data_IF_827421732261
#
_entry.id   IF_827421732261
#
_cell.length_a   1.000
_cell.length_b   1.000
_cell.length_c   1.000
_cell.angle_alpha   90.00
_cell.angle_beta   90.00
_cell.angle_gamma   90.00
#
_symmetry.space_group_name_H-M   'P 1'
#
loop_
_entity.id
_entity.type
_entity.pdbx_description
1 polymer ?
#
# COMPACT_ATOMS: atom_id res chain seq x y z
N UNK A 1 -16.95 -30.46 0.98
CA UNK A 1 -15.48 -29.51 1.81
C UNK A 1 -16.54 -28.38 1.48
N UNK A 2 -15.98 -27.52 2.97
CA UNK A 2 -16.84 -26.01 2.90
C UNK A 2 -15.63 -25.30 2.84
N UNK A 3 -16.19 -23.94 2.05
CA UNK A 3 -14.49 -23.07 1.97
C UNK A 3 -14.23 -22.41 3.48
N UNK A 4 -13.16 -22.50 3.12
CA UNK A 4 -12.22 -22.11 4.79
C UNK A 4 -12.24 -20.95 4.51
N UNK A 5 -12.77 -20.40 6.08
CA UNK A 5 -13.16 -18.62 5.94
C UNK A 5 -11.04 -18.40 6.09
N UNK A 6 -10.28 -18.80 6.82
CA UNK A 6 -9.15 -18.04 6.88
C UNK A 6 -8.46 -18.05 5.56
N UNK A 7 -8.66 -19.05 4.34
CA UNK A 7 -8.05 -18.94 3.14
C UNK A 7 -8.96 -17.62 2.12
N UNK A 8 -9.71 -17.60 2.51
CA UNK A 8 -9.95 -16.43 1.60
C UNK A 8 -10.11 -15.24 2.44
N UNK A 9 -10.09 -15.00 3.84
CA UNK A 9 -9.24 -13.65 4.01
C UNK A 9 -8.05 -13.91 3.66
N UNK A 10 -7.34 -14.75 3.93
CA UNK A 10 -5.57 -14.63 2.92
C UNK A 10 -5.45 -14.31 1.62
N UNK A 11 -6.00 -14.79 1.17
CA UNK A 11 -6.80 -14.77 -0.65
C UNK A 11 -7.18 -13.13 -0.83
N UNK A 12 -7.78 -12.27 0.46
CA UNK A 12 -8.40 -11.25 0.35
C UNK A 12 -7.08 -10.12 0.77
N UNK A 13 -6.49 -10.28 1.71
CA UNK A 13 -5.34 -9.70 2.14
C UNK A 13 -4.35 -9.34 1.29
N UNK A 14 -3.98 -11.04 0.67
CA UNK A 14 -2.52 -10.91 -0.45
C UNK A 14 -2.98 -10.06 -1.21
N UNK A 15 -4.11 -10.25 -2.15
CA UNK A 15 -4.73 -9.39 -3.13
C UNK A 15 -4.45 -7.70 -2.81
N UNK A 16 -4.80 -7.26 -1.68
CA UNK A 16 -5.15 -5.52 -0.89
C UNK A 16 -3.29 -5.42 -1.64
N UNK A 17 -2.65 -6.08 -0.47
CA UNK A 17 -0.89 -5.78 -0.55
C UNK A 17 -0.11 -5.53 -1.88
N UNK A 18 -0.92 -6.81 -3.13
CA UNK A 18 -0.48 -6.80 -4.34
C UNK A 18 -1.18 -5.42 -4.77
N UNK A 19 -2.56 -4.65 -4.66
CA UNK A 19 -2.87 -4.07 -5.21
C UNK A 19 -2.73 -2.78 -4.70
N UNK A 20 -1.83 -2.45 -3.10
CA UNK A 20 -1.00 -1.53 -3.24
C UNK A 20 0.43 -1.18 -3.82
N UNK A 21 0.85 -2.78 -3.70
CA UNK A 21 2.19 -2.67 -4.41
C UNK A 21 1.93 -2.05 -5.71
N UNK A 22 1.21 -2.39 -6.39
CA UNK A 22 1.26 -1.97 -7.59
C UNK A 22 0.58 -0.10 -8.02
N UNK A 23 -0.58 0.13 -7.53
CA UNK A 23 -1.16 1.27 -7.71
C UNK A 23 -0.17 2.44 -6.73
N UNK A 24 0.08 2.57 -5.25
CA UNK A 24 0.79 3.23 -4.68
C UNK A 24 2.10 3.05 -5.10
N UNK A 25 2.79 2.41 -5.77
CA UNK A 25 3.68 2.19 -6.21
C UNK A 25 4.40 2.85 -7.20
N UNK A 26 3.59 2.81 -8.19
CA UNK A 26 3.53 4.35 -8.90
C UNK A 26 3.43 5.51 -8.88
N UNK A 27 2.35 5.87 -7.94
CA UNK A 27 2.69 7.00 -6.90
C UNK A 27 3.85 7.34 -6.60
N UNK A 28 4.36 6.55 -5.62
CA UNK A 28 6.08 6.89 -5.43
C UNK A 28 6.90 6.92 -6.17
N UNK A 29 7.12 5.94 -7.00
CA UNK A 29 7.47 5.70 -8.48
C UNK A 29 7.56 7.53 -9.50
N UNK A 30 6.92 7.89 -9.36
CA UNK A 30 6.51 9.54 -9.76
C UNK A 30 7.04 10.36 -8.69
N UNK A 31 7.05 10.06 -7.38
CA UNK A 31 7.76 11.06 -6.34
C UNK A 31 8.93 11.00 -6.25
N UNK A 32 9.33 9.83 -6.69
CA UNK A 32 11.13 9.36 -6.66
C UNK A 32 11.68 10.05 -7.71
N UNK A 33 11.35 10.04 -8.61
CA UNK A 33 11.57 10.31 -10.25
C UNK A 33 11.35 12.00 -10.13
N UNK A 34 10.80 12.30 -9.60
CA UNK A 34 9.83 14.31 -9.73
C UNK A 34 11.40 15.08 -9.61
N UNK A 35 11.75 15.01 -8.64
CA UNK A 35 13.13 16.04 -8.65
C UNK A 35 14.23 15.80 -9.50
N UNK A 36 14.19 14.67 -10.47
CA UNK A 36 14.85 14.53 -11.21
C UNK A 36 14.57 15.37 -12.73
N UNK A 37 13.39 15.54 -12.79
CA UNK A 37 12.77 16.10 -14.23
C UNK A 37 13.30 17.82 -14.22
N UNK A 38 13.64 18.56 -15.25
CA UNK A 38 14.25 19.70 -15.15
C UNK A 38 12.96 20.48 -14.83
N UNK A 39 12.11 19.94 -16.48
CA UNK A 39 10.87 20.79 -16.48
C UNK A 39 9.77 21.21 -15.68
N UNK A 40 9.30 22.21 -15.48
CA UNK A 40 8.47 22.90 -14.69
C UNK A 40 6.62 22.44 -14.93
N UNK A 41 6.55 22.32 -16.44
CA UNK A 41 5.23 21.91 -16.98
C UNK A 41 5.39 19.99 -16.73
N UNK A 42 6.27 19.75 -17.07
CA UNK A 42 6.37 18.41 -16.76
C UNK A 42 5.92 17.47 -15.79
N UNK A 43 6.94 18.09 -14.69
CA UNK A 43 6.17 17.85 -13.33
C UNK A 43 5.02 18.27 -13.26
N UNK A 44 4.47 19.71 -13.26
CA UNK A 44 3.12 19.46 -13.14
C UNK A 44 2.18 18.44 -14.06
N UNK A 45 2.19 18.26 -14.92
CA UNK A 45 1.83 16.62 -15.97
C UNK A 45 2.21 15.27 -14.45
N UNK A 46 3.04 15.10 -14.01
CA UNK A 46 3.23 14.10 -13.13
C UNK A 46 2.53 14.59 -11.90
N UNK A 47 2.63 15.56 -11.59
CA UNK A 47 1.46 16.08 -10.54
C UNK A 47 0.21 15.99 -10.38
N UNK A 48 -0.23 16.12 -11.48
CA UNK A 48 -1.42 15.78 -11.77
C UNK A 48 -2.63 14.51 -12.58
N UNK A 49 -1.39 13.73 -12.45
CA UNK A 49 -1.91 12.35 -12.83
C UNK A 49 -1.94 11.67 -11.71
N UNK A 50 -1.35 11.25 -10.47
CA UNK A 50 -1.24 10.70 -9.08
C UNK A 50 -2.56 11.42 -8.36
N UNK A 51 -2.61 12.95 -8.12
CA UNK A 51 -3.26 13.75 -7.04
C UNK A 51 -5.05 13.09 -7.78
N UNK A 52 -5.50 12.70 -8.46
CA UNK A 52 -6.83 12.00 -8.77
C UNK A 52 -7.39 10.81 -7.54
N UNK A 53 -6.16 10.04 -7.63
CA UNK A 53 -6.05 8.62 -7.34
C UNK A 53 -5.15 8.35 -5.87
N UNK A 54 -4.13 9.12 -5.71
CA UNK A 54 -3.21 8.43 -4.88
C UNK A 54 -3.86 8.29 -3.08
N UNK A 55 -4.69 9.17 -2.66
CA UNK A 55 -5.31 8.80 -1.19
C UNK A 55 -6.19 7.68 -1.65
N UNK A 56 -6.76 6.74 -2.64
CA UNK A 56 -7.35 6.09 -3.11
C UNK A 56 -6.38 4.56 -2.60
N UNK A 57 -5.21 4.62 -3.70
CA UNK A 57 -4.27 3.43 -3.29
C UNK A 57 -3.82 3.59 -2.32
N UNK A 58 -3.65 4.03 -1.13
CA UNK A 58 -2.99 4.35 0.25
C UNK A 58 -3.90 3.23 1.04
N UNK A 59 -5.60 3.52 0.31
CA UNK A 59 -6.25 2.59 1.23
C UNK A 59 -6.03 0.87 0.98
N UNK A 60 -5.47 0.49 0.25
CA UNK A 60 -5.36 -0.89 -0.31
C UNK A 60 -4.04 -1.21 1.20
N UNK A 61 -3.49 -0.03 1.21
CA UNK A 61 -2.33 -1.05 2.55
C UNK A 61 -3.22 -0.75 3.90
N UNK A 62 -3.97 0.47 4.13
CA UNK A 62 -4.74 0.13 5.07
C UNK A 62 -5.29 -1.05 5.63
N UNK A 63 -5.89 -1.31 4.23
CA UNK A 63 -6.89 -3.01 3.92
C UNK A 63 -6.27 -4.18 3.93
N UNK A 64 -4.82 -4.09 4.01
CA UNK A 64 -3.93 -5.45 4.09
C UNK A 64 -3.98 -5.43 5.74
N UNK A 65 -3.37 -4.09 6.43
CA UNK A 65 -3.18 -4.13 8.18
C UNK A 65 -4.38 -4.43 8.75
N UNK A 66 -5.81 -4.16 8.42
CA UNK A 66 -6.75 -4.12 9.23
C UNK A 66 -7.48 -5.61 8.96
N UNK A 67 -7.18 -6.18 7.53
CA UNK A 67 -7.17 -7.11 7.26
C UNK A 67 -6.69 -8.30 7.82
N UNK A 68 -5.21 -8.36 8.23
CA UNK A 68 -4.35 -9.11 9.25
C UNK A 68 -4.88 -8.84 10.33
N UNK A 69 -5.06 -7.59 11.11
CA UNK A 69 -5.37 -7.63 11.86
C UNK A 69 -6.30 -8.44 12.36
N UNK A 70 -7.84 -8.24 12.07
CA UNK A 70 -8.95 -8.76 12.57
C UNK A 70 -8.81 -10.39 11.74
N UNK A 71 -8.07 -10.52 10.62
CA UNK A 71 -8.53 -12.35 10.35
C UNK A 71 -6.96 -13.13 11.37
N UNK A 72 -6.01 -12.66 10.97
CA UNK A 72 -4.55 -13.41 11.57
C UNK A 72 -3.64 -12.23 12.70
N UNK A 73 -4.42 -11.65 14.12
CA UNK A 73 -4.15 -11.47 14.88
C UNK A 73 -2.38 -11.61 15.14
N UNK A 74 -2.10 -12.98 15.29
CA UNK A 74 -0.81 -13.14 15.66
C UNK A 74 0.27 -12.58 14.53
N UNK A 75 0.22 -13.12 13.26
CA UNK A 75 0.75 -12.59 12.12
C UNK A 75 0.55 -10.49 11.80
N UNK A 76 -0.20 -9.56 12.26
CA UNK A 76 -0.11 -8.69 12.70
C UNK A 76 0.99 -8.39 13.46
N UNK A 77 0.51 -8.85 14.87
CA UNK A 77 1.29 -8.59 15.94
C UNK A 77 3.10 -8.78 15.71
N UNK A 78 3.30 -9.80 14.71
CA UNK A 78 4.34 -10.13 14.83
C UNK A 78 5.55 -9.22 13.73
N UNK A 79 4.40 -8.95 12.51
CA UNK A 79 5.02 -8.13 11.50
C UNK A 79 5.34 -6.92 12.11
N UNK A 80 4.36 -6.24 12.65
CA UNK A 80 4.22 -5.01 13.20
C UNK A 80 5.24 -4.73 14.10
N UNK A 81 5.77 -5.82 15.10
CA UNK A 81 6.97 -5.84 16.32
C UNK A 81 8.07 -5.63 15.28
N UNK A 82 7.91 -6.68 14.64
CA UNK A 82 9.52 -6.48 13.66
C UNK A 82 9.86 -5.58 13.05
N UNK A 83 8.85 -5.17 11.98
CA UNK A 83 8.69 -3.69 11.21
C UNK A 83 8.52 -2.56 11.82
N UNK A 84 8.65 -2.19 13.21
CA UNK A 84 8.09 -1.02 14.40
C UNK A 84 9.12 0.38 13.65
N UNK A 85 10.57 -0.23 13.31
CA UNK A 85 11.51 0.83 13.10
C UNK A 85 10.74 1.72 11.86
N UNK A 86 11.07 0.77 10.98
CA UNK A 86 10.46 1.24 9.10
C UNK A 86 9.02 1.53 9.28
N UNK A 87 8.07 1.22 9.54
CA UNK A 87 6.60 1.36 9.91
C UNK A 87 6.50 2.73 10.83
N UNK A 88 7.54 3.02 11.45
CA UNK A 88 7.13 4.24 12.03
C UNK A 88 8.09 5.52 11.53
N UNK A 89 8.96 4.99 10.45
CA UNK A 89 9.57 5.83 9.59
C UNK A 89 8.74 6.40 8.50
N UNK A 90 8.19 5.71 8.53
CA UNK A 90 6.71 5.78 6.77
C UNK A 90 5.90 6.51 6.91
N UNK A 91 5.16 6.79 8.56
CA UNK A 91 4.24 7.60 8.88
C UNK A 91 4.61 8.88 9.53
#
# INVERSE_FOLDING_TARGET
MGIDIPVIWFVIIVFATLMYIVMDGFDLGIGIVFSFVPNANERDVMMNSVAPVWDGNETWLVLGGAGLFGAFPLAYAVITDALTIPLTAML
#
